data_IF_739113332639
#
_entry.id   IF_739113332639
#
_cell.length_a   1.000
_cell.length_b   1.000
_cell.length_c   1.000
_cell.angle_alpha   90.00
_cell.angle_beta   90.00
_cell.angle_gamma   90.00
#
_symmetry.space_group_name_H-M   'P 1'
#
loop_
_entity.id
_entity.type
_entity.pdbx_description
1 polymer ?
#
# COMPACT_ATOMS: atom_id res chain seq x y z
N UNK A 1 8.87 3.25 10.20
CA UNK A 1 7.42 3.78 9.66
C UNK A 1 7.95 4.91 8.71
N UNK A 2 7.13 4.87 7.52
CA UNK A 2 6.53 5.87 6.37
C UNK A 2 5.34 6.84 6.53
N UNK A 3 6.02 8.13 7.02
CA UNK A 3 4.61 9.19 7.23
C UNK A 3 4.07 9.32 6.15
N UNK A 4 2.57 9.24 5.74
CA UNK A 4 1.67 9.60 4.88
C UNK A 4 1.03 10.87 5.57
N UNK A 5 -0.08 11.41 4.80
CA UNK A 5 -0.92 12.38 4.69
C UNK A 5 -1.97 11.23 5.23
N UNK A 6 -3.36 11.68 5.92
CA UNK A 6 -4.66 10.72 6.33
C UNK A 6 -5.04 11.00 5.19
N UNK A 7 -5.57 9.92 4.59
CA UNK A 7 -6.44 9.75 3.45
C UNK A 7 -5.44 8.92 2.27
N UNK A 8 -4.10 8.58 2.50
CA UNK A 8 -3.38 8.57 1.59
C UNK A 8 -3.48 6.97 1.26
N UNK A 9 -3.37 6.59 -0.46
CA UNK A 9 -3.93 5.64 -0.88
C UNK A 9 -2.13 4.59 -1.07
N UNK A 10 -2.57 3.12 -0.94
CA UNK A 10 -0.93 2.22 -1.88
C UNK A 10 -0.96 2.70 -2.93
N UNK A 11 -1.03 4.02 -3.80
CA UNK A 11 -0.77 4.26 -4.90
C UNK A 11 0.51 5.53 -4.28
N UNK A 12 0.11 6.10 -3.39
CA UNK A 12 0.85 7.45 -3.20
C UNK A 12 1.69 6.76 -2.61
N UNK A 13 1.93 5.86 -1.42
CA UNK A 13 2.73 5.02 -0.69
C UNK A 13 4.09 4.61 -2.69
N UNK A 14 3.52 3.85 -3.55
CA UNK A 14 4.36 3.68 -4.85
C UNK A 14 5.31 4.92 -5.00
N UNK A 15 4.00 6.35 -5.35
CA UNK A 15 4.98 7.48 -5.53
C UNK A 15 5.64 7.95 -4.88
N UNK A 16 5.63 7.71 -3.60
CA UNK A 16 6.79 8.11 -2.46
C UNK A 16 7.78 7.68 -2.33
N UNK A 17 7.84 6.03 -2.85
CA UNK A 17 9.25 5.58 -2.66
C UNK A 17 9.68 5.45 -4.39
N UNK A 18 9.06 5.29 -5.38
CA UNK A 18 9.71 5.70 -6.92
C UNK A 18 8.33 5.45 -7.73
N UNK A 19 8.38 6.40 -8.74
CA UNK A 19 7.68 6.20 -10.08
C UNK A 19 7.36 4.70 -9.96
N UNK A 20 8.47 4.02 -10.17
CA UNK A 20 8.53 2.33 -10.98
C UNK A 20 8.18 1.30 -10.59
N UNK A 21 7.64 1.81 -8.94
CA UNK A 21 6.55 0.85 -8.10
C UNK A 21 5.17 1.00 -8.46
N UNK A 22 4.89 1.70 -9.61
CA UNK A 22 3.05 2.10 -10.02
C UNK A 22 3.10 1.41 -10.99
N UNK A 23 4.02 1.16 -11.63
CA UNK A 23 4.05 0.77 -13.47
C UNK A 23 4.39 -0.76 -13.43
N UNK A 24 5.02 -1.14 -11.86
CA UNK A 24 5.41 -2.62 -11.82
C UNK A 24 4.53 -3.29 -10.61
N UNK A 25 3.67 -2.53 -10.13
CA UNK A 25 2.63 -2.77 -8.85
C UNK A 25 1.68 -3.94 -9.58
N UNK A 26 2.28 -4.94 -8.65
CA UNK A 26 0.82 -6.28 -8.94
C UNK A 26 -0.18 -6.47 -7.96
N UNK A 27 0.29 -6.20 -6.37
CA UNK A 27 -0.54 -6.06 -5.32
C UNK A 27 0.23 -5.72 -4.60
N UNK A 28 -0.69 -5.25 -3.42
CA UNK A 28 -0.13 -5.30 -1.46
C UNK A 28 -0.12 -6.17 -1.01
N UNK A 29 0.11 -6.63 -0.11
CA UNK A 29 -1.07 -7.19 1.34
C UNK A 29 -0.51 -5.92 2.41
N UNK A 30 -1.39 -6.11 3.56
CA UNK A 30 -1.51 -5.24 4.27
C UNK A 30 -2.05 -6.04 5.83
N UNK A 31 -1.60 -5.44 6.53
CA UNK A 31 -1.96 -5.91 8.13
C UNK A 31 -2.89 -4.36 9.13
N UNK A 32 -3.90 -4.78 9.73
CA UNK A 32 -4.27 -3.42 10.15
C UNK A 32 -5.76 -3.03 9.96
N UNK A 33 -5.89 -2.11 10.86
CA UNK A 33 -7.48 -1.84 11.05
C UNK A 33 -8.19 -1.54 9.42
N UNK A 34 -7.44 -0.89 8.42
CA UNK A 34 -7.78 -1.15 7.09
C UNK A 34 -8.39 -1.80 6.36
N UNK A 35 -8.06 -3.13 6.78
CA UNK A 35 -8.38 -4.39 6.51
C UNK A 35 -9.28 -5.64 7.16
N UNK A 36 -10.04 -5.92 6.90
CA UNK A 36 -10.90 -7.23 7.49
C UNK A 36 -9.95 -8.65 7.88
N UNK A 37 -9.06 -8.88 7.43
CA UNK A 37 -8.64 -9.99 6.98
C UNK A 37 -7.20 -9.49 7.16
N UNK A 38 -6.15 -10.65 7.66
CA UNK A 38 -5.03 -10.17 7.72
C UNK A 38 -4.19 -10.67 6.47
N UNK A 39 -3.08 -10.12 6.22
CA UNK A 39 -2.18 -9.87 4.44
C UNK A 39 -3.59 -10.30 3.48
N UNK A 40 -4.46 -9.40 3.66
CA UNK A 40 -5.60 -8.96 2.75
C UNK A 40 -4.19 -8.57 1.26
N UNK A 41 -4.82 -9.10 0.14
CA UNK A 41 -4.91 -8.21 -0.94
C UNK A 41 -5.58 -7.01 -1.67
N UNK A 42 -4.55 -6.06 -1.65
CA UNK A 42 -5.12 -4.21 -1.68
C UNK A 42 -4.76 -4.30 -3.05
N UNK A 43 -5.42 -3.02 -3.67
CA UNK A 43 -4.86 -2.59 -4.83
C UNK A 43 -4.61 -1.09 -4.70
N UNK A 44 -3.66 -0.31 -6.09
CA UNK A 44 -3.41 0.87 -6.04
C UNK A 44 -4.38 1.73 -4.97
N UNK A 45 -5.76 1.29 -5.54
CA UNK A 45 -6.72 2.55 -4.64
C UNK A 45 -7.21 2.57 -3.17
N UNK A 46 -6.62 1.95 -2.82
CA UNK A 46 -7.08 1.38 -0.90
C UNK A 46 -6.54 2.51 -0.24
N UNK A 47 -7.10 2.74 0.87
CA UNK A 47 -6.95 3.73 1.59
C UNK A 47 -6.25 3.11 3.02
N UNK A 48 -4.93 4.07 3.07
CA UNK A 48 -4.52 3.39 4.19
C UNK A 48 -4.83 3.83 5.50
N UNK A 49 -4.93 3.28 6.71
CA UNK A 49 -5.11 3.40 8.24
C UNK A 49 -3.27 3.74 8.81
N UNK A 50 -3.68 4.67 10.40
CA UNK A 50 -2.50 4.53 11.13
C UNK A 50 -2.25 3.38 11.04
N UNK A 51 -0.46 3.29 11.45
CA UNK A 51 0.16 1.65 12.00
C UNK A 51 -0.01 0.33 11.17
N UNK A 52 -0.94 1.13 9.91
CA UNK A 52 -0.89 -0.23 8.89
C UNK A 52 0.78 -0.67 8.46
N UNK A 53 0.83 -1.72 8.50
CA UNK A 53 1.94 -2.57 7.44
C UNK A 53 1.94 -3.44 6.23
N UNK A 54 2.21 -2.73 5.26
CA UNK A 54 2.13 -2.66 3.80
C UNK A 54 3.54 -3.46 3.45
N UNK A 55 3.01 -4.50 2.38
CA UNK A 55 3.95 -5.06 1.67
C UNK A 55 3.71 -5.09 0.18
N UNK A 56 4.55 -4.66 -0.73
CA UNK A 56 4.65 -4.37 -2.08
C UNK A 56 4.97 -5.40 -3.12
N UNK A 57 4.40 -5.94 -3.67
CA UNK A 57 4.54 -7.31 -4.67
C UNK A 57 4.67 -6.69 -6.24
N UNK A 58 6.05 -6.55 -6.70
CA UNK A 58 6.28 -6.09 -7.98
C UNK A 58 6.07 -6.91 -9.16
N UNK A 59 6.17 -7.05 -10.30
CA UNK A 59 6.01 -7.71 -11.54
C UNK A 59 8.07 -7.44 -11.94
N UNK A 60 8.43 -8.13 -12.11
CA UNK A 60 9.60 -8.57 -12.38
C UNK A 60 9.76 -7.25 -14.17
#
# INVERSE_FOLDING_TARGET
PLIMRIGAKVEDVCRKLHRDFIDKFRFARMWGDSVRHEAQRVGLGHTLADEDVLQIVIER
#
